data_IF_857601448854
#
_entry.id   IF_857601448854
#
_cell.length_a   1.000
_cell.length_b   1.000
_cell.length_c   1.000
_cell.angle_alpha   90.00
_cell.angle_beta   90.00
_cell.angle_gamma   90.00
#
_symmetry.space_group_name_H-M   'P 1'
#
loop_
_entity.id
_entity.type
_entity.pdbx_description
1 polymer ?
#
# COMPACT_ATOMS: atom_id res chain seq x y z
N UNK A 1 7.87 14.21 38.26
CA UNK A 1 6.58 14.75 38.51
C UNK A 1 5.93 15.57 38.18
N UNK A 2 4.68 15.44 37.27
CA UNK A 2 3.67 16.61 36.99
C UNK A 2 4.00 17.99 36.74
N UNK A 3 3.92 18.28 35.49
CA UNK A 3 2.62 18.50 34.65
C UNK A 3 2.12 19.95 35.15
N UNK A 4 2.36 20.56 33.92
CA UNK A 4 1.49 21.75 33.57
C UNK A 4 0.86 23.13 34.19
N UNK A 5 0.47 23.83 33.45
CA UNK A 5 -0.23 25.41 33.97
C UNK A 5 0.63 26.81 34.12
N UNK A 6 0.06 27.94 33.25
CA UNK A 6 -1.33 28.02 32.86
C UNK A 6 -0.98 29.29 31.72
N UNK A 7 -1.48 29.90 30.98
CA UNK A 7 -1.42 31.29 30.38
C UNK A 7 -1.84 31.77 30.93
N UNK A 8 -1.23 33.35 30.79
CA UNK A 8 -2.38 35.18 30.50
C UNK A 8 -1.57 35.76 30.09
N UNK A 9 -1.68 36.45 29.06
CA UNK A 9 -1.64 38.19 29.27
C UNK A 9 -2.65 38.30 27.74
N UNK A 10 -3.26 39.34 27.89
CA UNK A 10 -3.71 40.50 28.29
C UNK A 10 -3.87 41.82 27.51
N UNK A 11 -5.36 41.61 27.06
CA UNK A 11 -5.62 43.26 26.47
C UNK A 11 -5.49 44.13 26.75
N UNK A 12 -5.12 45.71 26.05
CA UNK A 12 -5.18 46.64 26.28
C UNK A 12 -5.68 47.18 25.45
N UNK A 13 -6.92 48.21 25.49
CA UNK A 13 -7.20 48.90 24.71
C UNK A 13 -7.48 50.38 24.92
N UNK A 14 -6.86 51.02 24.65
CA UNK A 14 -6.74 52.81 24.47
C UNK A 14 -8.20 53.07 24.13
N UNK A 15 -8.90 53.97 24.32
CA UNK A 15 -9.92 54.66 23.70
C UNK A 15 -9.52 56.21 24.69
N UNK A 16 -9.70 57.28 23.77
CA UNK A 16 -9.29 58.35 24.00
C UNK A 16 -10.55 59.36 22.78
N UNK A 17 -11.90 59.91 23.63
CA UNK A 17 -12.37 60.70 23.34
C UNK A 17 -12.43 62.24 23.56
N UNK A 18 -12.05 63.32 22.58
CA UNK A 18 -12.29 64.43 22.60
C UNK A 18 -13.25 65.01 21.25
N UNK A 19 -13.78 65.99 22.03
CA UNK A 19 -14.94 66.31 21.05
C UNK A 19 -15.26 67.47 20.12
N UNK A 20 -16.07 67.96 19.24
CA UNK A 20 -17.08 68.81 19.36
C UNK A 20 -16.70 70.11 18.02
N UNK A 21 -17.59 69.81 17.34
CA UNK A 21 -18.01 71.23 16.65
C UNK A 21 -16.98 71.71 14.99
N UNK A 22 -17.41 71.30 13.95
CA UNK A 22 -17.63 72.16 12.58
C UNK A 22 -18.78 71.61 11.59
N UNK A 23 -19.62 73.03 11.38
CA UNK A 23 -20.65 72.97 10.36
C UNK A 23 -20.26 72.76 9.19
N UNK A 24 -21.19 72.08 8.68
CA UNK A 24 -20.84 71.48 7.04
C UNK A 24 -21.77 70.83 6.79
N UNK A 25 -22.67 71.21 5.35
CA UNK A 25 -22.98 70.18 4.82
C UNK A 25 -22.13 69.27 3.76
N UNK A 26 -22.58 67.93 3.73
CA UNK A 26 -21.60 66.74 3.55
C UNK A 26 -22.21 65.49 3.08
N UNK A 27 -23.19 64.77 2.41
CA UNK A 27 -23.65 63.83 1.72
C UNK A 27 -22.86 62.80 2.48
N UNK A 28 -24.40 61.57 3.60
CA UNK A 28 -23.76 60.36 3.72
C UNK A 28 -23.42 59.51 2.61
N UNK A 29 -22.22 59.18 2.23
CA UNK A 29 -21.65 58.70 1.48
C UNK A 29 -21.98 57.04 2.27
N UNK A 30 -23.01 56.17 1.49
CA UNK A 30 -23.31 54.91 2.31
C UNK A 30 -22.06 54.05 1.97
N UNK A 31 -20.79 53.73 1.95
CA UNK A 31 -20.18 53.50 2.04
C UNK A 31 -20.41 51.34 2.28
N UNK A 32 -20.76 50.80 1.00
CA UNK A 32 -21.25 49.26 0.79
C UNK A 32 -19.67 48.42 1.57
N UNK A 33 -19.71 48.06 2.79
CA UNK A 33 -19.08 46.78 3.18
C UNK A 33 -18.91 46.00 2.08
N UNK A 34 -17.98 45.62 1.43
CA UNK A 34 -17.88 44.54 0.97
C UNK A 34 -17.14 43.86 1.65
N UNK A 35 -18.32 42.57 2.00
CA UNK A 35 -17.63 41.18 2.19
C UNK A 35 -16.17 40.98 2.09
N UNK A 36 -15.56 40.33 2.61
CA UNK A 36 -14.03 40.18 2.57
C UNK A 36 -13.64 39.45 1.54
N UNK A 37 -12.77 40.20 0.89
CA UNK A 37 -11.58 39.06 -0.21
C UNK A 37 -11.94 38.14 0.51
N UNK A 38 -12.29 36.58 0.02
CA UNK A 38 -11.72 35.27 -0.04
C UNK A 38 -10.14 35.43 0.09
N UNK A 39 -9.27 35.40 1.44
CA UNK A 39 -8.68 34.57 1.98
C UNK A 39 -8.21 33.57 1.07
N UNK A 40 -7.61 33.46 -0.15
CA UNK A 40 -6.60 32.25 -0.87
C UNK A 40 -5.81 31.57 0.03
N UNK A 41 -6.43 30.92 0.84
CA UNK A 41 -5.56 29.70 1.63
C UNK A 41 -5.00 28.68 0.44
N UNK A 42 -3.72 29.36 0.18
CA UNK A 42 -3.15 28.34 -0.87
C UNK A 42 -2.69 27.06 -0.53
N UNK A 43 -3.47 26.54 -0.96
CA UNK A 43 -3.69 24.90 -1.36
C UNK A 43 -2.29 24.66 -1.87
N UNK A 44 -1.20 24.05 -0.97
CA UNK A 44 -0.28 23.48 -1.18
C UNK A 44 -0.28 22.27 -1.49
N UNK A 45 -0.25 22.18 -2.67
CA UNK A 45 -0.38 21.09 -3.70
C UNK A 45 0.21 19.75 -3.08
N UNK A 46 -0.77 19.05 -2.26
CA UNK A 46 -0.35 17.38 -1.98
C UNK A 46 0.49 17.05 -3.20
N UNK A 47 1.50 16.85 -3.45
CA UNK A 47 1.97 15.66 -4.34
C UNK A 47 1.11 15.00 -3.93
N UNK A 48 0.42 14.18 -4.77
CA UNK A 48 -0.79 12.91 -5.20
C UNK A 48 0.77 11.89 -5.42
N UNK A 49 1.10 11.70 -4.24
CA UNK A 49 1.86 9.80 -4.71
C UNK A 49 1.15 9.24 -5.40
N UNK A 50 0.68 9.28 -6.65
CA UNK A 50 0.16 8.00 -7.15
C UNK A 50 0.82 6.77 -7.03
N UNK A 51 0.01 6.26 -6.63
CA UNK A 51 0.85 4.65 -6.62
C UNK A 51 1.29 3.99 -8.05
N UNK A 52 2.78 3.85 -7.82
CA UNK A 52 3.62 3.77 -8.95
C UNK A 52 2.25 2.44 -10.26
N UNK A 53 2.64 2.74 -11.28
CA UNK A 53 1.60 2.52 -12.49
C UNK A 53 3.05 1.27 -12.73
N UNK A 54 1.80 -0.45 -12.55
CA UNK A 54 2.61 -1.82 -13.18
C UNK A 54 3.47 -1.72 -14.26
N UNK A 55 4.82 -2.08 -13.89
CA UNK A 55 5.48 -2.00 -15.40
C UNK A 55 4.17 -3.05 -16.06
N UNK A 56 4.53 -2.52 -17.46
CA UNK A 56 3.47 -3.50 -18.47
C UNK A 56 3.97 -5.12 -18.71
N UNK A 57 3.22 -6.15 -19.23
CA UNK A 57 3.31 -7.45 -19.08
C UNK A 57 4.12 -8.09 -17.68
N UNK A 58 3.59 -7.74 -16.83
CA UNK A 58 4.11 -8.63 -15.47
C UNK A 58 3.36 -10.02 -15.29
N UNK A 59 3.76 -10.75 -14.81
CA UNK A 59 3.48 -12.39 -14.46
C UNK A 59 3.57 -12.69 -13.02
N UNK A 60 2.49 -13.62 -12.82
CA UNK A 60 2.44 -13.99 -11.83
C UNK A 60 3.25 -14.96 -11.57
N UNK A 61 3.96 -15.00 -10.12
CA UNK A 61 5.08 -16.14 -9.98
C UNK A 61 4.85 -17.13 -8.65
N UNK A 62 3.44 -16.83 -7.79
CA UNK A 62 3.60 -17.65 -7.02
C UNK A 62 3.56 -17.59 -5.73
N UNK A 63 3.12 -17.86 -4.24
CA UNK A 63 3.14 -17.42 -3.18
C UNK A 63 4.94 -18.46 -2.73
N UNK A 64 4.88 -19.74 -2.88
CA UNK A 64 6.63 -20.16 -3.26
C UNK A 64 7.73 -19.02 -3.52
N UNK A 65 8.13 -18.49 -4.44
CA UNK A 65 9.02 -17.80 -4.97
C UNK A 65 8.83 -16.51 -3.98
N UNK A 66 7.39 -16.02 -3.47
CA UNK A 66 7.77 -15.00 -2.41
C UNK A 66 8.50 -15.70 -1.03
N UNK A 67 7.86 -16.59 -0.83
CA UNK A 67 8.36 -17.22 0.52
C UNK A 67 9.62 -17.44 0.55
N UNK A 68 10.27 -17.60 -0.77
CA UNK A 68 11.95 -17.86 -0.61
C UNK A 68 12.60 -16.79 0.20
N UNK A 69 12.25 -14.96 0.13
CA UNK A 69 12.90 -14.16 0.32
C UNK A 69 12.36 -13.89 1.45
N UNK A 70 10.95 -13.78 1.51
CA UNK A 70 10.04 -13.19 2.73
C UNK A 70 9.44 -14.32 3.55
N UNK A 71 10.19 -15.15 3.93
CA UNK A 71 9.63 -16.43 4.66
C UNK A 71 8.54 -16.14 6.09
N UNK A 72 9.42 -14.77 6.80
CA UNK A 72 8.65 -14.19 7.59
C UNK A 72 6.95 -14.09 7.59
N UNK A 73 7.21 -13.45 6.95
CA UNK A 73 5.55 -12.62 6.22
C UNK A 73 4.88 -14.16 5.67
N UNK A 74 5.38 -14.85 4.64
CA UNK A 74 4.48 -15.82 4.03
C UNK A 74 4.32 -16.90 5.45
N UNK A 75 5.25 -17.20 6.65
CA UNK A 75 4.49 -17.95 7.97
C UNK A 75 3.42 -17.34 8.23
N UNK A 76 3.24 -15.64 8.45
CA UNK A 76 1.97 -15.50 9.20
C UNK A 76 1.05 -15.75 7.77
N UNK A 77 1.00 -15.20 7.15
CA UNK A 77 -0.05 -15.50 5.40
C UNK A 77 -0.39 -16.53 5.63
N UNK A 78 0.39 -17.86 5.76
CA UNK A 78 -0.05 -18.96 5.01
C UNK A 78 -1.17 -19.56 6.83
N UNK A 79 -1.51 -19.22 7.73
CA UNK A 79 -2.42 -19.09 8.88
C UNK A 79 -3.22 -18.16 8.71
N UNK A 80 -3.35 -17.36 7.76
CA UNK A 80 -4.41 -16.42 8.22
C UNK A 80 -5.95 -17.45 6.64
N UNK A 81 -7.30 -16.46 6.75
CA UNK A 81 -8.13 -16.92 6.12
C UNK A 81 -7.93 -17.27 4.57
N UNK A 82 -6.99 -16.00 4.37
CA UNK A 82 -6.60 -15.66 2.86
C UNK A 82 -5.64 -17.09 1.91
N UNK A 83 -5.29 -17.00 3.14
CA UNK A 83 -4.47 -18.74 2.53
C UNK A 83 -4.95 -19.86 2.02
N UNK A 84 -6.24 -19.97 3.15
CA UNK A 84 -7.01 -21.36 3.20
C UNK A 84 -8.21 -20.87 2.13
N UNK A 85 -8.32 -19.60 1.14
CA UNK A 85 -9.47 -19.86 0.77
C UNK A 85 -9.39 -20.75 -0.24
N UNK A 86 -8.36 -21.41 -0.69
CA UNK A 86 -9.18 -22.62 -2.03
C UNK A 86 -9.41 -23.98 -1.53
N UNK A 87 -9.02 -23.94 0.12
CA UNK A 87 -9.00 -25.67 0.68
C UNK A 87 -10.44 -25.43 1.27
N UNK A 88 -11.27 -24.28 1.49
CA UNK A 88 -12.20 -24.40 1.91
C UNK A 88 -13.68 -24.57 0.83
N UNK A 89 -12.98 -25.07 0.01
CA UNK A 89 -13.96 -25.37 -1.58
C UNK A 89 -14.10 -26.62 -1.69
N UNK A 90 -15.00 -27.01 -1.31
CA UNK A 90 -15.33 -28.90 -2.19
C UNK A 90 -14.95 -29.20 -3.21
N UNK A 91 -14.66 -30.30 -3.12
CA UNK A 91 -13.80 -30.86 -4.37
C UNK A 91 -14.23 -30.84 -5.74
N UNK A 92 -15.89 -30.83 -5.53
CA UNK A 92 -16.61 -30.66 -7.04
C UNK A 92 -16.76 -29.15 -7.73
N UNK A 93 -16.44 -27.89 -6.68
CA UNK A 93 -16.45 -27.07 -7.09
C UNK A 93 -14.97 -26.27 -7.38
N UNK A 94 -14.13 -26.71 -6.93
CA UNK A 94 -12.23 -26.46 -7.29
C UNK A 94 -12.39 -26.48 -8.79
N UNK A 95 -13.22 -26.29 -9.73
CA UNK A 95 -12.42 -26.40 -11.38
C UNK A 95 -14.20 -25.31 -11.65
N UNK A 96 -14.97 -24.86 -10.26
CA UNK A 96 -15.85 -24.24 -10.82
C UNK A 96 -15.43 -22.50 -11.40
N UNK A 97 -15.68 -21.97 -12.37
CA UNK A 97 -14.93 -20.92 -13.11
C UNK A 97 -15.49 -19.63 -11.56
N UNK A 98 -16.91 -20.14 -11.82
CA UNK A 98 -17.77 -19.06 -10.48
C UNK A 98 -16.56 -18.87 -9.14
N UNK A 99 -16.55 -20.34 -8.53
CA UNK A 99 -15.88 -19.84 -7.50
C UNK A 99 -14.18 -19.50 -7.38
N UNK A 100 -13.17 -19.90 -8.34
CA UNK A 100 -12.07 -20.00 -8.98
C UNK A 100 -12.02 -18.56 -9.05
N UNK A 101 -12.64 -17.38 -9.36
CA UNK A 101 -12.86 -16.13 -9.56
C UNK A 101 -12.14 -15.27 -8.32
N UNK A 102 -12.99 -16.35 -6.67
CA UNK A 102 -12.60 -15.43 -5.48
C UNK A 102 -11.46 -16.38 -4.69
N UNK A 103 -11.67 -17.63 -5.01
CA UNK A 103 -10.57 -18.49 -3.77
C UNK A 103 -8.97 -18.46 -4.94
N UNK A 104 -9.13 -17.80 -6.07
CA UNK A 104 -7.37 -18.78 -6.64
C UNK A 104 -7.04 -16.89 -7.18
N UNK A 105 -5.52 -16.84 -7.06
CA UNK A 105 -4.92 -15.60 -7.46
C UNK A 105 -5.05 -15.64 -9.15
N UNK A 106 -5.56 -13.95 -9.45
CA UNK A 106 -5.11 -14.18 -10.75
C UNK A 106 -6.36 -14.72 -12.01
N UNK A 107 -7.44 -15.51 -11.44
CA UNK A 107 -8.03 -16.32 -11.99
C UNK A 107 -8.66 -15.39 -13.46
N UNK A 108 -8.45 -16.12 -14.73
CA UNK A 108 -9.28 -15.27 -16.25
C UNK A 108 -8.09 -14.19 -16.38
N UNK A 109 -6.96 -14.40 -15.86
CA UNK A 109 -5.73 -12.98 -16.45
C UNK A 109 -4.40 -14.23 -17.22
N UNK A 110 -4.27 -13.82 -18.32
CA UNK A 110 -3.36 -14.29 -18.78
C UNK A 110 -2.22 -15.09 -18.16
N UNK A 111 -1.53 -15.30 -16.99
CA UNK A 111 -0.95 -15.82 -16.60
C UNK A 111 -0.77 -16.23 -14.95
N UNK A 112 -2.48 -15.99 -14.58
CA UNK A 112 -3.15 -16.42 -13.06
C UNK A 112 -3.32 -17.76 -12.97
N UNK A 113 -3.88 -18.66 -11.64
CA UNK A 113 -4.79 -19.35 -12.11
C UNK A 113 -5.57 -19.88 -12.70
N UNK A 114 -5.01 -21.15 -13.98
CA UNK A 114 -5.68 -21.66 -14.46
C UNK A 114 -6.58 -22.91 -13.98
N UNK A 115 -5.67 -24.04 -13.54
CA UNK A 115 -5.99 -25.06 -12.62
C UNK A 115 -5.20 -25.93 -11.89
N UNK A 116 -5.13 -26.73 -11.72
CA UNK A 116 -4.21 -27.57 -10.93
C UNK A 116 -2.90 -27.85 -11.30
N UNK A 117 -2.33 -27.79 -12.71
CA UNK A 117 -0.91 -27.34 -13.48
C UNK A 117 -0.45 -25.47 -12.37
N UNK A 118 -1.26 -25.10 -11.59
CA UNK A 118 -0.89 -23.64 -11.29
C UNK A 118 -1.41 -23.88 -9.67
N UNK A 119 -0.93 -24.84 -8.84
CA UNK A 119 -0.90 -24.67 -7.67
C UNK A 119 -0.46 -24.07 -6.37
N UNK A 120 0.61 -22.81 -6.80
CA UNK A 120 1.01 -21.86 -6.49
C UNK A 120 0.14 -20.50 -6.62
N UNK A 121 -0.83 -21.14 -7.54
CA UNK A 121 -1.74 -19.48 -7.32
C UNK A 121 -3.14 -20.28 -6.63
N UNK A 122 -3.47 -21.24 -5.75
CA UNK A 122 -4.53 -21.65 -5.74
C UNK A 122 -4.37 -20.76 -4.41
N UNK A 123 -5.41 -20.57 -4.01
CA UNK A 123 -6.39 -19.47 -2.78
C UNK A 123 -5.74 -18.00 -2.97
N UNK A 124 -5.93 -16.91 -1.72
CA UNK A 124 -6.11 -15.36 -1.90
C UNK A 124 -4.67 -15.64 -1.59
N UNK A 125 -3.39 -15.02 -2.59
CA UNK A 125 -1.97 -15.19 -2.24
C UNK A 125 -1.56 -14.18 -2.04
N UNK A 126 -0.22 -14.06 -2.47
CA UNK A 126 0.58 -12.81 -1.97
C UNK A 126 0.41 -11.59 -3.30
N UNK A 127 -0.02 -11.86 -4.36
CA UNK A 127 0.06 -11.52 -5.71
C UNK A 127 -1.39 -11.05 -5.79
N UNK A 128 -2.57 -11.63 -5.08
CA UNK A 128 -4.12 -11.02 -5.18
C UNK A 128 -3.69 -9.55 -4.71
N UNK A 129 -3.03 -8.67 -3.43
CA UNK A 129 -3.27 -7.57 -3.51
C UNK A 129 -2.16 -7.17 -3.67
N UNK A 130 -1.19 -7.47 -3.79
CA UNK A 130 0.38 -7.24 -4.16
C UNK A 130 0.57 -7.05 -5.90
N UNK A 131 -0.17 -7.39 -6.92
CA UNK A 131 0.16 -7.27 -8.32
C UNK A 131 1.02 -8.88 -8.71
N UNK A 132 0.51 -8.96 -9.86
CA UNK A 132 2.06 -10.34 -10.50
C UNK A 132 3.52 -9.26 -10.17
N UNK A 133 4.20 -10.64 -9.65
CA UNK A 133 5.24 -10.73 -9.02
C UNK A 133 6.72 -10.67 -9.80
N UNK A 134 6.62 -10.49 -11.16
CA UNK A 134 7.43 -11.09 -11.65
C UNK A 134 8.97 -10.06 -12.02
N UNK A 135 8.72 -8.66 -12.04
CA UNK A 135 9.69 -7.82 -12.10
C UNK A 135 10.70 -7.31 -10.79
N UNK A 136 9.13 -7.52 -9.74
CA UNK A 136 9.84 -7.21 -8.41
C UNK A 136 10.78 -8.58 -8.12
N UNK A 137 11.07 -9.58 -8.63
CA UNK A 137 11.55 -10.89 -8.66
C UNK A 137 13.03 -10.47 -8.91
N UNK A 138 12.96 -10.45 -10.21
CA UNK A 138 14.10 -9.78 -11.51
C UNK A 138 14.64 -8.40 -10.80
N UNK A 139 13.71 -7.27 -10.12
CA UNK A 139 14.83 -6.43 -9.84
C UNK A 139 15.45 -6.86 -8.31
N UNK A 140 14.99 -7.69 -7.44
CA UNK A 140 15.54 -8.11 -6.28
C UNK A 140 16.64 -9.01 -6.15
N UNK A 141 16.49 -10.09 -7.38
CA UNK A 141 17.77 -10.72 -8.13
C UNK A 141 18.68 -10.19 -7.88
N UNK A 142 18.55 -8.58 -8.71
CA UNK A 142 19.93 -7.65 -9.39
C UNK A 142 20.38 -6.85 -8.04
N UNK A 143 19.89 -6.69 -7.16
CA UNK A 143 19.73 -6.66 -5.95
C UNK A 143 21.16 -7.84 -5.35
N UNK A 144 20.93 -8.61 -5.03
CA UNK A 144 21.62 -10.06 -4.65
C UNK A 144 22.48 -9.71 -5.40
N UNK A 145 22.65 -9.89 -6.73
CA UNK A 145 23.76 -10.24 -7.38
C UNK A 145 24.52 -9.42 -7.74
N UNK A 146 24.39 -8.00 -7.55
CA UNK A 146 25.44 -6.89 -7.67
C UNK A 146 25.89 -6.92 -6.05
N UNK A 147 26.44 -7.70 -5.26
CA UNK A 147 27.32 -7.72 -4.62
C UNK A 147 28.47 -8.71 -5.39
N UNK A 148 29.49 -8.40 -6.21
CA UNK A 148 30.42 -9.02 -6.13
C UNK A 148 31.53 -8.77 -5.01
N UNK A 149 30.70 -10.28 -4.37
CA UNK A 149 31.42 -10.95 -2.82
C UNK A 149 32.62 -11.96 -3.37
N UNK A 150 33.51 -11.52 -3.34
CA UNK A 150 35.01 -12.76 -3.50
C UNK A 150 35.20 -13.81 -2.31
N UNK A 151 34.18 -14.84 -2.83
CA UNK A 151 33.53 -15.75 -1.99
C UNK A 151 34.71 -16.60 -1.55
N UNK A 152 35.86 -16.30 -0.74
CA UNK A 152 36.28 -17.56 0.13
C UNK A 152 35.64 -18.59 0.76
N UNK A 153 36.01 -19.56 0.99
CA UNK A 153 35.08 -21.25 1.57
C UNK A 153 35.43 -20.56 3.55
N UNK A 154 36.04 -19.94 3.43
CA UNK A 154 36.12 -19.14 4.92
C UNK A 154 34.42 -18.02 5.02
N UNK A 155 34.50 -17.27 3.88
CA UNK A 155 33.95 -16.04 3.77
C UNK A 155 31.95 -16.66 3.83
N UNK A 156 31.88 -17.96 2.88
CA UNK A 156 30.65 -18.44 2.83
C UNK A 156 29.89 -19.45 4.40
N UNK A 157 31.07 -19.52 5.15
CA UNK A 157 30.33 -20.31 6.48
C UNK A 157 30.38 -19.36 7.21
N UNK A 158 30.97 -18.03 7.40
CA UNK A 158 30.76 -16.85 7.81
C UNK A 158 29.39 -16.27 7.73
N UNK A 159 29.29 -15.81 6.15
CA UNK A 159 27.72 -15.48 5.97
C UNK A 159 26.56 -16.58 5.48
N UNK A 160 26.82 -17.48 5.71
CA UNK A 160 25.73 -18.75 6.34
C UNK A 160 25.13 -18.41 8.39
N UNK A 161 26.38 -17.64 8.97
CA UNK A 161 25.69 -17.89 10.16
C UNK A 161 25.63 -16.04 10.73
N UNK A 162 25.93 -15.50 9.44
CA UNK A 162 25.40 -13.93 9.51
C UNK A 162 24.76 -13.44 8.36
N UNK A 163 23.28 -13.61 8.70
CA UNK A 163 22.08 -12.97 7.70
C UNK A 163 22.53 -11.11 7.65
N UNK A 164 23.70 -10.81 8.36
CA UNK A 164 24.07 -9.37 8.44
C UNK A 164 24.92 -8.71 7.37
N UNK A 165 25.98 -9.34 6.93
CA UNK A 165 25.97 -9.00 5.99
C UNK A 165 25.40 -8.20 3.97
N UNK A 166 23.97 -7.92 4.32
CA UNK A 166 23.05 -7.25 3.43
C UNK A 166 23.06 -6.20 4.19
N UNK A 167 23.76 -5.54 4.64
CA UNK A 167 23.49 -3.85 5.02
C UNK A 167 24.83 -2.82 4.69
N UNK A 168 25.63 -2.62 4.28
CA UNK A 168 27.08 -1.96 4.75
C UNK A 168 26.85 -1.16 3.51
N UNK A 169 26.35 -1.37 2.03
CA UNK A 169 26.56 -0.43 1.30
C UNK A 169 25.62 0.39 1.08
N UNK A 170 25.33 1.44 2.60
CA UNK A 170 23.90 2.42 2.61
C UNK A 170 24.28 3.55 1.80
N UNK A 171 24.47 3.12 0.07
CA UNK A 171 24.46 4.05 -1.00
C UNK A 171 23.60 4.48 -1.93
N UNK A 172 23.09 5.64 -2.40
CA UNK A 172 22.14 6.53 -2.73
C UNK A 172 21.87 5.70 -3.91
N UNK A 173 22.54 4.77 -4.61
CA UNK A 173 22.23 3.57 -6.15
C UNK A 173 21.61 2.42 -5.04
N UNK A 174 21.96 1.77 -3.66
CA UNK A 174 21.29 0.82 -3.56
C UNK A 174 20.32 1.21 -2.51
N UNK A 175 20.36 2.43 -2.03
CA UNK A 175 18.47 3.16 -1.99
C UNK A 175 17.70 3.28 -3.01
N UNK A 176 18.10 3.60 -4.24
CA UNK A 176 16.97 3.54 -5.27
C UNK A 176 16.73 2.62 -5.76
N UNK A 177 17.89 1.66 -5.84
CA UNK A 177 17.33 0.30 -6.58
C UNK A 177 16.83 -0.55 -5.20
N UNK A 178 16.56 -0.43 -4.61
CA UNK A 178 15.43 -1.35 -2.90
C UNK A 178 13.87 -0.16 -3.24
N UNK A 179 14.51 1.24 -3.43
CA UNK A 179 12.79 1.69 -3.67
C UNK A 179 12.37 1.22 -4.56
N UNK A 180 13.12 0.94 -5.85
CA UNK A 180 12.42 0.74 -7.45
C UNK A 180 12.18 -0.62 -6.79
N UNK A 181 12.76 -1.36 -6.69
CA UNK A 181 12.14 -3.05 -5.93
C UNK A 181 10.87 -3.19 -5.18
N UNK A 182 11.06 -2.04 -3.97
CA UNK A 182 9.63 -1.85 -3.26
C UNK A 182 8.66 -1.08 -3.95
N UNK A 183 8.71 -0.30 -5.04
CA UNK A 183 7.63 0.27 -5.93
C UNK A 183 6.96 -0.53 -7.37
N UNK A 184 7.78 -1.61 -7.44
CA UNK A 184 7.03 -2.70 -8.24
C UNK A 184 6.27 -3.75 -7.59
N UNK A 185 6.06 -3.40 -6.43
CA UNK A 185 4.71 -4.14 -5.64
C UNK A 185 3.97 -3.47 -5.07
N UNK A 186 2.27 -3.40 -5.60
CA UNK A 186 1.02 -2.61 -5.14
C UNK A 186 0.84 -2.70 -3.46
N UNK A 187 0.73 -1.71 -2.65
CA UNK A 187 -0.37 -1.73 -1.00
C UNK A 187 -1.73 -2.43 -1.31
N UNK A 188 -2.24 -2.12 -2.42
CA UNK A 188 -3.42 -2.45 -3.10
C UNK A 188 -3.59 -2.79 -4.36
N UNK A 189 -3.91 -3.82 -5.29
CA UNK A 189 -4.26 -3.78 -6.35
C UNK A 189 -5.03 -2.46 -6.92
N UNK A 190 -4.86 -1.92 -7.93
CA UNK A 190 -6.24 -1.21 -8.59
C UNK A 190 -7.30 -1.96 -8.99
N UNK A 191 -7.98 -1.66 -9.08
CA UNK A 191 -9.71 -2.40 -9.21
C UNK A 191 -9.81 -3.45 -8.51
N UNK A 192 -10.50 -3.04 -7.29
CA UNK A 192 -10.83 -3.65 -6.12
C UNK A 192 -11.11 -5.03 -6.02
N UNK A 193 -10.13 -5.83 -6.51
CA UNK A 193 -10.79 -7.19 -6.49
C UNK A 193 -11.50 -7.97 -4.73
N UNK A 194 -10.67 -7.33 -3.75
CA UNK A 194 -11.10 -7.63 -2.54
C UNK A 194 -12.11 -6.72 -2.23
N UNK A 195 -12.93 -5.70 -2.82
CA UNK A 195 -14.39 -5.44 -2.22
C UNK A 195 -15.50 -5.96 -3.11
N UNK A 196 -14.93 -6.89 -3.94
CA UNK A 196 -16.55 -8.19 -4.63
C UNK A 196 -16.25 -9.00 -3.51
N UNK A 197 -15.23 -9.63 -2.65
CA UNK A 197 -15.46 -10.33 -1.52
C UNK A 197 -15.97 -9.79 -0.66
N UNK A 198 -15.39 -9.07 -0.04
CA UNK A 198 -16.00 -8.36 1.33
C UNK A 198 -17.17 -7.37 1.49
N UNK A 199 -17.47 -7.08 0.46
CA UNK A 199 -19.08 -6.34 0.40
C UNK A 199 -19.93 -7.35 -0.23
N UNK A 200 -19.63 -8.65 -0.60
CA UNK A 200 -21.22 -8.89 -1.64
C UNK A 200 -20.79 -10.81 -0.41
N UNK A 201 -19.92 -11.02 -0.47
CA UNK A 201 -20.21 -12.62 0.62
C UNK A 201 -19.63 -12.80 1.96
N UNK A 202 -18.31 -11.63 2.25
CA UNK A 202 -18.05 -11.38 3.26
C UNK A 202 -17.51 -12.31 4.06
N UNK A 203 -16.87 -13.85 3.29
CA UNK A 203 -16.69 -14.57 4.39
C UNK A 203 -17.87 -15.85 4.97
N UNK A 204 -18.44 -15.61 4.68
CA UNK A 204 -20.00 -16.85 4.94
C UNK A 204 -20.09 -17.38 4.04
N UNK A 205 -20.34 -19.05 4.46
CA UNK A 205 -21.06 -20.16 3.63
C UNK A 205 -21.86 -19.50 2.38
N UNK A 206 -21.33 -20.53 0.99
CA UNK A 206 -22.94 -19.91 0.09
C UNK A 206 -23.43 -20.85 0.34
N UNK A 207 -24.42 -20.89 1.40
CA UNK A 207 -25.74 -21.91 1.09
C UNK A 207 -26.56 -22.18 -0.26
N UNK A 208 -26.37 -21.60 -0.92
CA UNK A 208 -27.15 -21.89 -2.51
C UNK A 208 -26.07 -23.22 -2.94
N UNK A 209 -24.93 -23.51 -2.93
CA UNK A 209 -23.93 -24.62 -3.22
C UNK A 209 -23.50 -25.47 -1.99
N UNK A 210 -24.15 -25.31 -0.65
CA UNK A 210 -24.15 -26.34 -0.20
C UNK A 210 -25.36 -27.50 0.34
N UNK A 211 -25.86 -27.38 -0.69
CA UNK A 211 -27.27 -27.67 -0.43
C UNK A 211 -27.19 -29.21 -1.69
N UNK A 212 -26.04 -29.17 -2.38
CA UNK A 212 -26.05 -29.99 -3.54
C UNK A 212 -24.92 -30.82 -3.02
#
# INVERSE_FOLDING_TARGET
>A
MNALRKHRFGHAIVVTLAGLLFSGLGMFALSQITLGDPVALGAKEKSEKREATPPKDQKYVGKNTCAACHYSKYRTWKHEKHAKGFDILPKKYRTDPKCLVCHTTGYGEPTGYKDVSTPQLAGITCETCHGPGSEHVKLAQKLFLAVEVEVTLEAEKKIRDSIELFLEKDTTAAREAQKKARNSIFRIKPGNACVKCHTTKAHQAHLEYDKE
#
